data_IF_161600307867
#
_entry.id   IF_161600307867
#
_cell.length_a   1.000
_cell.length_b   1.000
_cell.length_c   1.000
_cell.angle_alpha   90.00
_cell.angle_beta   90.00
_cell.angle_gamma   90.00
#
_symmetry.space_group_name_H-M   'P 1'
#
loop_
_entity.id
_entity.type
_entity.pdbx_description
1 polymer ?
#
# COMPACT_ATOMS: atom_id res chain seq x y z
N UNK A 1 -5.75 13.15 -34.15
CA UNK A 1 -5.26 12.44 -33.19
C UNK A 1 -4.62 13.19 -32.19
N UNK A 2 -5.26 13.17 -30.59
CA UNK A 2 -4.51 13.92 -29.79
C UNK A 2 -3.22 12.98 -28.99
N UNK A 3 -2.47 14.06 -28.90
CA UNK A 3 -0.86 14.01 -28.55
C UNK A 3 -0.83 13.56 -26.67
N UNK A 4 -2.12 13.19 -26.34
CA UNK A 4 -2.18 12.93 -24.61
C UNK A 4 -1.53 12.09 -23.72
N UNK A 5 -0.94 11.14 -24.86
CA UNK A 5 -0.31 9.42 -24.85
C UNK A 5 1.27 9.48 -24.99
N UNK A 6 1.65 10.78 -25.80
CA UNK A 6 2.85 10.65 -26.23
C UNK A 6 4.41 10.75 -25.66
N UNK A 7 3.49 11.32 -24.25
CA UNK A 7 4.67 11.97 -23.77
C UNK A 7 4.99 11.37 -22.38
N UNK A 8 4.39 10.13 -22.38
CA UNK A 8 5.11 9.53 -20.81
C UNK A 8 6.02 8.09 -21.66
N UNK A 9 6.64 8.71 -21.86
CA UNK A 9 8.30 7.67 -21.90
C UNK A 9 7.97 6.32 -21.07
N UNK A 10 7.89 5.72 -21.70
CA UNK A 10 7.73 3.96 -20.55
C UNK A 10 9.12 3.62 -20.66
N UNK A 11 9.67 3.80 -19.81
CA UNK A 11 11.45 3.22 -19.12
C UNK A 11 11.60 1.73 -20.21
N UNK A 12 12.73 2.02 -20.37
CA UNK A 12 13.52 0.14 -21.20
C UNK A 12 13.57 -0.68 -20.22
N UNK A 13 13.30 -0.92 -19.07
CA UNK A 13 13.55 -1.45 -18.34
C UNK A 13 13.04 -1.70 -16.61
N UNK A 14 12.55 -2.30 -16.05
CA UNK A 14 12.39 -2.11 -14.65
C UNK A 14 13.26 -1.62 -13.92
N UNK A 15 13.61 0.36 -13.42
CA UNK A 15 14.11 0.18 -12.30
C UNK A 15 13.65 0.13 -10.79
N UNK A 16 14.04 -1.08 -10.45
CA UNK A 16 13.90 -1.98 -9.44
C UNK A 16 15.04 -2.03 -8.37
N UNK A 17 15.13 -1.07 -7.44
CA UNK A 17 15.95 -0.99 -5.99
C UNK A 17 15.62 -2.43 -5.15
N UNK A 18 16.78 -3.13 -4.64
CA UNK A 18 16.73 -3.94 -3.13
C UNK A 18 15.88 -2.38 -2.36
N UNK A 19 15.08 -3.11 -1.21
CA UNK A 19 15.31 -2.26 -0.02
C UNK A 19 15.95 -2.90 1.10
N UNK A 20 16.57 -1.78 1.70
CA UNK A 20 17.38 -1.68 3.02
C UNK A 20 16.96 -2.69 4.28
N UNK A 21 15.76 -3.23 4.08
CA UNK A 21 15.39 -3.77 5.30
C UNK A 21 15.79 -5.41 5.40
N UNK A 22 16.07 -5.90 6.42
CA UNK A 22 16.28 -7.25 7.00
C UNK A 22 15.29 -8.20 6.67
N UNK A 23 15.56 -9.35 6.61
CA UNK A 23 14.44 -10.35 6.59
C UNK A 23 13.20 -10.39 7.50
N UNK A 24 14.17 -10.14 9.09
CA UNK A 24 13.32 -9.83 9.90
C UNK A 24 12.47 -8.99 10.35
N UNK A 25 12.34 -7.39 9.90
CA UNK A 25 11.74 -6.37 9.66
C UNK A 25 10.25 -6.51 8.43
N UNK A 26 10.20 -7.75 7.89
CA UNK A 26 9.06 -7.46 7.02
C UNK A 26 8.39 -9.04 6.92
N UNK A 27 7.11 -8.93 7.07
CA UNK A 27 6.10 -10.53 7.04
C UNK A 27 4.84 -9.70 5.35
N UNK A 28 5.43 -10.97 4.71
CA UNK A 28 4.25 -10.34 3.48
C UNK A 28 3.54 -11.56 3.69
N UNK A 29 2.22 -11.57 3.88
CA UNK A 29 1.21 -12.78 4.27
C UNK A 29 0.37 -12.59 2.68
N UNK A 30 0.53 -13.59 1.83
CA UNK A 30 -1.28 -14.16 1.20
C UNK A 30 -1.86 -14.53 0.98
N UNK A 31 -2.82 -14.77 2.06
CA UNK A 31 -3.77 -15.74 2.46
C UNK A 31 -5.11 -15.37 1.50
N UNK A 32 -5.10 -16.81 1.47
CA UNK A 32 -5.89 -17.02 -0.07
C UNK A 32 -7.56 -17.86 0.62
N UNK A 33 -7.69 -18.19 2.00
CA UNK A 33 -9.11 -18.30 2.38
C UNK A 33 -9.47 -18.01 3.80
N UNK A 34 -10.49 -17.51 3.96
CA UNK A 34 -11.13 -16.52 4.92
C UNK A 34 -10.98 -17.91 6.46
N UNK A 35 -11.32 -17.56 7.68
CA UNK A 35 -11.32 -18.42 8.40
C UNK A 35 -12.71 -19.48 8.93
N UNK A 36 -12.61 -20.29 9.12
CA UNK A 36 -13.38 -21.19 8.72
C UNK A 36 -14.88 -21.84 7.55
N UNK A 37 -13.84 -20.77 6.36
CA UNK A 37 -14.28 -21.05 4.81
C UNK A 37 -13.29 -21.49 3.94
N UNK A 38 -14.18 -22.66 3.32
CA UNK A 38 -12.91 -24.04 2.58
C UNK A 38 -12.80 -23.00 0.88
N UNK A 39 -14.03 -22.37 0.84
CA UNK A 39 -13.36 -21.18 -0.63
C UNK A 39 -12.53 -20.70 -0.74
N UNK A 40 -11.63 -20.85 -1.85
CA UNK A 40 -10.55 -19.06 -2.19
C UNK A 40 -11.18 -17.60 -2.07
N UNK A 41 -10.99 -17.14 -1.43
CA UNK A 41 -11.01 -15.64 -1.57
C UNK A 41 -10.72 -15.01 -2.77
N UNK A 42 -11.91 -14.72 -3.93
CA UNK A 42 -12.08 -13.96 -4.96
C UNK A 42 -13.31 -12.69 -4.79
N UNK A 43 -12.15 -11.90 -4.47
CA UNK A 43 -12.94 -10.66 -4.51
C UNK A 43 -12.99 -10.01 -5.85
N UNK A 44 -14.54 -10.36 -6.00
CA UNK A 44 -15.22 -9.82 -7.50
C UNK A 44 -16.20 -9.48 -6.87
N UNK A 45 -16.79 -8.50 -8.44
CA UNK A 45 -18.41 -7.57 -7.65
C UNK A 45 -19.25 -7.92 -7.27
N UNK A 46 -19.68 -9.03 -7.36
CA UNK A 46 -20.22 -10.09 -6.62
C UNK A 46 -20.47 -10.30 -5.14
N UNK A 47 -19.00 -10.53 -5.03
CA UNK A 47 -18.63 -10.77 -3.61
C UNK A 47 -18.90 -9.80 -2.23
N UNK A 48 -19.44 -8.08 -3.24
CA UNK A 48 -19.44 -7.04 -2.68
C UNK A 48 -20.70 -7.07 -1.79
N UNK A 49 -22.04 -8.24 -2.51
CA UNK A 49 -23.23 -8.01 -2.45
C UNK A 49 -23.37 -9.30 -1.09
N UNK A 50 -22.43 -9.67 -1.27
CA UNK A 50 -22.60 -11.41 -0.38
C UNK A 50 -22.32 -11.01 1.27
N UNK A 51 -23.24 -10.71 1.61
CA UNK A 51 -23.74 -10.51 3.44
C UNK A 51 -22.91 -11.62 4.40
N UNK A 52 -22.96 -13.10 4.17
CA UNK A 52 -21.76 -14.11 4.89
C UNK A 52 -20.56 -13.32 4.58
N UNK A 53 -20.17 -13.55 3.02
CA UNK A 53 -19.01 -12.99 2.91
C UNK A 53 -18.62 -11.99 3.58
N UNK A 54 -18.48 -10.66 3.91
CA UNK A 54 -18.27 -9.20 3.85
C UNK A 54 -18.28 -9.56 5.81
N UNK A 55 -19.18 -10.44 6.51
CA UNK A 55 -18.96 -10.99 7.85
C UNK A 55 -17.54 -11.80 8.03
N UNK A 56 -17.38 -12.70 7.29
CA UNK A 56 -16.11 -13.50 7.17
C UNK A 56 -15.24 -12.51 7.05
N UNK A 57 -15.26 -11.91 5.70
CA UNK A 57 -13.59 -10.48 5.57
C UNK A 57 -13.72 -9.58 6.90
N UNK A 58 -14.79 -9.13 7.55
CA UNK A 58 -14.93 -8.76 8.85
C UNK A 58 -14.00 -9.27 9.34
N UNK A 59 -15.01 -10.42 10.24
CA UNK A 59 -13.94 -11.42 11.33
C UNK A 59 -12.86 -11.49 11.00
N UNK A 60 -11.93 -12.23 9.86
CA UNK A 60 -10.94 -12.10 9.48
C UNK A 60 -9.91 -10.85 9.74
N UNK A 61 -10.37 -9.68 9.32
CA UNK A 61 -10.08 -8.49 9.50
C UNK A 61 -9.92 -8.33 10.89
N UNK A 62 -10.62 -8.30 12.23
CA UNK A 62 -10.21 -8.43 13.68
C UNK A 62 -9.54 -9.11 13.79
N UNK A 63 -9.25 -10.58 13.51
CA UNK A 63 -8.22 -11.83 13.64
C UNK A 63 -7.03 -11.18 13.64
N UNK A 64 -6.36 -10.41 12.44
CA UNK A 64 -5.52 -9.68 12.09
C UNK A 64 -5.09 -8.58 12.81
N UNK A 65 -6.04 -7.85 13.46
CA UNK A 65 -5.84 -6.37 13.83
C UNK A 65 -5.51 -6.48 15.35
N UNK A 66 -5.93 -7.98 15.73
CA UNK A 66 -5.52 -8.29 17.47
C UNK A 66 -4.02 -8.32 17.21
N UNK A 67 -3.51 -9.15 16.33
CA UNK A 67 -2.06 -9.51 15.91
C UNK A 67 -1.38 -8.26 15.43
N UNK A 68 -1.40 -7.46 15.00
CA UNK A 68 -0.47 -6.35 14.08
C UNK A 68 -0.89 -5.25 15.51
N UNK A 69 0.43 -4.75 16.21
CA UNK A 69 0.13 -3.55 17.02
C UNK A 69 0.39 -1.91 16.40
N UNK A 70 -0.19 -1.17 16.70
CA UNK A 70 -0.28 0.13 16.08
C UNK A 70 -1.62 0.45 15.15
N UNK A 71 -0.70 1.14 14.24
CA UNK A 71 -1.78 1.05 13.37
C UNK A 71 -1.65 1.02 12.05
N UNK A 72 -2.82 0.41 11.79
CA UNK A 72 -3.32 -0.50 10.19
C UNK A 72 -4.22 0.22 9.45
N UNK A 73 -3.54 0.19 7.83
CA UNK A 73 -4.16 0.78 6.76
C UNK A 73 -4.70 -0.88 5.96
N UNK A 74 -6.19 -0.47 5.91
CA UNK A 74 -6.71 -1.64 5.44
C UNK A 74 -7.49 -0.63 4.11
N UNK A 75 -7.07 -1.27 2.67
CA UNK A 75 -7.42 -0.89 1.42
C UNK A 75 -8.11 -1.89 1.05
N UNK A 76 -9.91 -1.41 0.39
CA UNK A 76 -10.46 -1.62 -0.54
C UNK A 76 -10.24 -1.22 -1.74
N UNK A 77 -10.80 -2.06 -3.09
CA UNK A 77 -10.84 -2.27 -3.86
C UNK A 77 -11.52 -1.12 -4.77
N UNK A 78 -12.68 -0.15 -4.34
CA UNK A 78 -13.37 1.00 -4.27
C UNK A 78 -14.57 1.02 -3.39
N UNK A 79 -14.51 2.61 -3.34
CA UNK A 79 -15.55 2.82 -2.13
C UNK A 79 -17.32 2.08 -2.00
N UNK A 80 -17.55 1.62 -3.27
CA UNK A 80 -19.00 0.50 -2.98
C UNK A 80 -18.38 -0.69 -2.22
N UNK A 81 -17.16 -1.11 -2.27
CA UNK A 81 -16.96 -2.36 -1.78
C UNK A 81 -16.66 -2.01 0.12
N UNK A 82 -15.96 -0.72 0.06
CA UNK A 82 -15.83 -0.27 1.74
C UNK A 82 -16.85 0.14 2.46
N UNK A 83 -17.98 0.81 1.79
CA UNK A 83 -19.25 0.93 2.25
C UNK A 83 -20.21 -0.52 1.90
N UNK A 84 -20.08 -1.13 1.41
CA UNK A 84 -21.08 -2.50 1.91
C UNK A 84 -20.08 -3.12 2.74
N UNK A 85 -19.19 -2.89 2.88
CA UNK A 85 -18.57 -3.69 4.31
C UNK A 85 -18.95 -2.72 5.35
N UNK A 86 -18.46 -1.84 5.52
CA UNK A 86 -18.94 -0.62 6.85
C UNK A 86 -20.23 -0.73 6.93
N UNK A 87 -21.44 -0.68 6.05
CA UNK A 87 -22.80 -1.05 6.20
C UNK A 87 -23.33 -2.22 7.20
N UNK A 88 -22.35 -3.03 6.46
CA UNK A 88 -22.72 -4.67 6.93
C UNK A 88 -22.61 -4.46 8.49
N UNK A 89 -21.06 -3.89 8.58
CA UNK A 89 -20.55 -4.57 9.84
C UNK A 89 -20.84 -3.38 11.17
N UNK A 90 -21.26 -2.39 10.94
CA UNK A 90 -22.07 -1.58 11.68
C UNK A 90 -23.43 -2.06 11.77
N UNK A 91 -24.52 -2.33 10.80
CA UNK A 91 -25.67 -3.29 10.63
C UNK A 91 -26.50 -4.11 11.42
N UNK A 92 -25.63 -4.93 11.84
CA UNK A 92 -25.63 -6.61 12.74
C UNK A 92 -24.54 -6.98 13.50
N UNK A 93 -25.25 -7.32 15.06
CA UNK A 93 -24.76 -8.15 15.42
C UNK A 93 -25.04 -9.87 15.06
N UNK A 94 -24.47 -10.32 14.05
CA UNK A 94 -24.89 -11.57 13.65
C UNK A 94 -24.20 -12.80 14.47
N UNK A 95 -24.43 -14.11 14.29
CA UNK A 95 -23.87 -14.91 15.22
C UNK A 95 -22.47 -14.50 15.92
N UNK A 96 -21.72 -14.78 14.90
CA UNK A 96 -19.90 -13.83 15.56
C UNK A 96 -20.24 -12.66 16.14
N UNK A 97 -21.37 -12.15 16.78
CA UNK A 97 -21.09 -10.80 17.41
C UNK A 97 -20.79 -9.49 16.19
N UNK A 98 -20.92 -8.45 16.90
CA UNK A 98 -20.82 -6.98 15.82
C UNK A 98 -19.58 -6.79 15.52
N UNK A 99 -19.18 -7.17 14.20
CA UNK A 99 -17.67 -6.84 13.84
C UNK A 99 -17.67 -5.77 14.03
N UNK A 100 -18.08 -4.28 13.81
CA UNK A 100 -17.62 -2.74 14.17
C UNK A 100 -16.99 -2.71 15.52
N UNK A 101 -17.89 -3.58 16.44
CA UNK A 101 -17.72 -3.41 18.06
C UNK A 101 -16.37 -4.01 18.32
N UNK A 102 -16.48 -5.27 17.78
CA UNK A 102 -14.66 -5.87 17.91
C UNK A 102 -13.79 -5.27 17.25
N UNK A 103 -14.03 -4.48 16.20
CA UNK A 103 -13.12 -3.77 15.53
C UNK A 103 -12.76 -2.58 16.60
N UNK A 104 -13.69 -1.89 17.41
CA UNK A 104 -13.43 -0.66 17.93
C UNK A 104 -12.92 -1.48 19.14
N UNK A 105 -13.29 -2.18 19.51
CA UNK A 105 -12.67 -2.81 21.36
C UNK A 105 -11.23 -3.47 21.27
N UNK A 106 -10.82 -3.71 19.55
CA UNK A 106 -9.39 -4.29 19.61
C UNK A 106 -8.77 -2.90 19.01
N UNK A 107 -8.78 -2.28 18.07
CA UNK A 107 -8.32 -0.93 17.66
C UNK A 107 -9.26 0.48 18.00
N UNK A 108 -8.75 1.35 18.94
CA UNK A 108 -9.22 1.90 19.70
C UNK A 108 -10.20 3.00 18.85
N UNK A 109 -9.48 3.48 17.88
CA UNK A 109 -10.83 3.78 16.86
C UNK A 109 -10.45 3.31 14.99
N UNK A 110 -12.00 2.85 14.50
CA UNK A 110 -11.67 3.06 13.59
C UNK A 110 -12.15 3.88 12.26
N UNK A 111 -11.48 4.12 11.36
CA UNK A 111 -11.08 5.69 10.73
C UNK A 111 -11.98 5.27 8.87
N UNK A 112 -12.80 5.86 8.59
CA UNK A 112 -12.89 5.37 7.54
C UNK A 112 -12.52 6.32 6.38
N UNK A 113 -12.70 6.64 5.30
CA UNK A 113 -11.70 7.67 4.20
C UNK A 113 -12.50 7.94 3.98
N UNK A 114 -12.80 9.39 4.27
CA UNK A 114 -13.64 10.19 3.68
C UNK A 114 -14.04 10.79 1.95
N UNK A 115 -14.88 10.68 1.74
CA UNK A 115 -14.87 11.56 0.09
C UNK A 115 -14.63 12.68 -0.13
N UNK A 116 -15.24 13.19 1.14
CA UNK A 116 -14.85 15.27 0.71
C UNK A 116 -13.40 15.30 1.08
N UNK A 117 -12.32 15.74 0.39
CA UNK A 117 -11.56 16.27 0.77
C UNK A 117 -11.52 17.41 2.10
N UNK A 118 -12.52 18.29 2.25
CA UNK A 118 -12.39 18.73 3.14
C UNK A 118 -12.11 17.67 4.70
N UNK A 119 -12.75 17.28 4.49
CA UNK A 119 -12.94 15.88 5.95
C UNK A 119 -11.87 15.00 5.99
N UNK A 120 -10.46 15.82 5.13
CA UNK A 120 -9.55 14.53 5.15
C UNK A 120 -8.57 15.00 6.19
N UNK A 121 -8.38 16.10 6.19
CA UNK A 121 -7.06 16.57 7.76
C UNK A 121 -7.57 16.23 8.93
N UNK A 122 -9.22 15.82 9.23
CA UNK A 122 -9.86 15.71 10.34
C UNK A 122 -9.49 14.37 10.32
N UNK A 123 -10.13 13.12 9.54
CA UNK A 123 -9.56 11.94 9.45
C UNK A 123 -8.43 11.55 10.05
N UNK A 124 -7.17 11.95 9.08
CA UNK A 124 -5.53 11.80 9.20
C UNK A 124 -5.43 12.06 10.72
N UNK A 125 -5.76 13.57 11.44
CA UNK A 125 -5.43 13.79 12.14
C UNK A 125 -5.84 12.78 13.68
N UNK A 126 -7.46 12.09 13.65
CA UNK A 126 -8.16 10.99 14.29
C UNK A 126 -7.18 9.96 14.22
N UNK A 127 -7.16 9.36 13.04
CA UNK A 127 -5.97 8.18 12.83
C UNK A 127 -4.96 8.24 13.55
N UNK A 128 -4.31 9.60 13.17
CA UNK A 128 -2.69 9.33 14.05
C UNK A 128 -2.60 9.64 15.49
N UNK A 129 -3.85 10.26 16.29
CA UNK A 129 -3.94 10.50 17.25
C UNK A 129 -3.94 8.78 17.98
N UNK A 130 -4.87 8.27 17.34
CA UNK A 130 -5.54 6.97 17.92
C UNK A 130 -4.53 5.50 17.90
N UNK A 131 -3.57 5.85 16.09
CA UNK A 131 -2.64 5.10 16.31
C UNK A 131 -1.30 4.88 17.19
N UNK A 132 -1.30 6.17 18.07
CA UNK A 132 -0.37 6.12 18.74
C UNK A 132 -0.43 5.84 20.21
N UNK A 133 -2.23 5.31 20.49
CA UNK A 133 -2.22 5.02 21.65
C UNK A 133 -1.81 3.07 21.88
N UNK A 134 -2.11 2.49 23.09
CA UNK A 134 -1.90 0.94 23.46
C UNK A 134 -2.33 0.45 22.66
N UNK A 135 -4.06 0.95 22.20
CA UNK A 135 -4.94 0.24 21.09
C UNK A 135 -4.71 0.53 19.51
N UNK A 136 -3.67 1.11 19.36
CA UNK A 136 -3.45 1.51 17.61
C UNK A 136 -5.43 2.33 16.67
N UNK A 137 -5.01 2.11 15.57
CA UNK A 137 -6.10 2.42 14.75
C UNK A 137 -6.33 1.75 13.40
N UNK A 138 -7.37 1.24 12.92
CA UNK A 138 -7.62 1.25 11.76
C UNK A 138 -7.95 1.90 10.69
N UNK A 139 -7.53 1.96 9.77
CA UNK A 139 -7.87 3.26 8.71
C UNK A 139 -8.77 2.31 7.39
N UNK A 140 -10.20 2.14 7.30
CA UNK A 140 -10.53 1.67 6.22
C UNK A 140 -10.44 2.59 5.02
N UNK A 141 -9.54 2.48 3.79
CA UNK A 141 -8.96 3.48 2.79
C UNK A 141 -9.26 3.03 1.36
N UNK A 142 -9.45 3.42 0.68
CA UNK A 142 -9.57 2.76 -0.81
C UNK A 142 -8.26 3.18 -1.33
N UNK A 143 -7.87 1.94 -2.76
CA UNK A 143 -6.69 2.01 -3.12
C UNK A 143 -6.83 3.43 -4.30
N UNK A 144 -5.50 4.11 -4.44
CA UNK A 144 -5.85 5.62 -5.05
C UNK A 144 -6.67 6.30 -4.70
N UNK A 145 -7.34 6.12 -3.18
CA UNK A 145 -7.89 7.43 -2.72
C UNK A 145 -6.73 8.49 -1.85
N UNK A 146 -7.36 9.36 -1.65
CA UNK A 146 -6.63 10.53 -0.89
C UNK A 146 -5.82 10.39 0.26
N UNK A 147 -6.19 9.23 1.41
CA UNK A 147 -5.82 8.62 2.36
C UNK A 147 -4.67 7.80 1.72
N UNK A 148 -4.72 7.25 0.86
CA UNK A 148 -3.69 6.25 0.02
C UNK A 148 -2.86 7.03 -0.97
N UNK A 149 -2.87 8.05 -0.84
CA UNK A 149 -1.56 9.03 -1.71
C UNK A 149 -1.02 10.01 -1.00
N UNK A 150 -1.72 11.17 -0.34
CA UNK A 150 -1.41 12.10 0.27
C UNK A 150 -0.87 12.69 1.57
N UNK A 151 -0.96 11.39 2.69
CA UNK A 151 -0.67 11.13 3.66
C UNK A 151 0.70 10.03 3.80
N UNK A 152 1.49 10.53 4.92
CA UNK A 152 3.14 9.72 4.86
C UNK A 152 2.48 9.38 6.78
N UNK A 153 1.88 8.29 7.02
CA UNK A 153 1.54 7.15 8.26
C UNK A 153 2.91 6.91 9.32
N UNK A 154 4.32 7.54 9.52
CA UNK A 154 5.18 6.47 9.91
C UNK A 154 5.47 6.01 11.58
N UNK A 155 6.02 4.93 10.78
CA UNK A 155 6.65 3.85 12.09
C UNK A 155 5.25 3.10 12.80
N UNK A 156 5.09 3.87 14.23
CA UNK A 156 3.96 3.04 14.87
C UNK A 156 2.29 3.15 14.56
N UNK A 157 2.37 4.21 13.23
CA UNK A 157 1.71 4.96 12.52
C UNK A 157 0.65 4.10 11.15
N UNK A 158 1.93 2.80 11.27
CA UNK A 158 1.36 1.95 10.07
C UNK A 158 2.51 0.71 10.30
N UNK A 159 2.13 -0.43 11.09
CA UNK A 159 3.08 -1.28 11.41
C UNK A 159 1.88 -2.35 10.51
N UNK A 160 0.81 -2.02 10.25
CA UNK A 160 0.11 -3.32 9.17
C UNK A 160 -0.44 -2.67 7.98
N UNK A 161 -0.59 -3.23 6.86
CA UNK A 161 -1.09 -2.76 5.29
C UNK A 161 -1.84 -4.18 5.47
N UNK A 162 -3.28 -3.94 5.25
CA UNK A 162 -3.78 -5.41 4.47
C UNK A 162 -4.55 -4.93 3.35
N UNK A 163 -4.28 -5.64 2.64
CA UNK A 163 -4.77 -5.42 0.88
C UNK A 163 -5.84 -6.19 0.41
N UNK A 164 -6.74 -5.72 0.34
CA UNK A 164 -7.84 -6.34 0.37
C UNK A 164 -8.07 -6.42 -1.42
N UNK A 165 -8.26 -7.71 -2.16
CA UNK A 165 -8.36 -7.57 -3.64
C UNK A 165 -7.48 -7.33 -4.60
N UNK A 166 -8.33 -6.71 -5.78
CA UNK A 166 -6.59 -6.48 -6.91
C UNK A 166 -7.70 -5.07 -7.39
N UNK A 167 -6.75 -3.87 -7.26
CA UNK A 167 -7.87 -2.67 -7.53
C UNK A 167 -7.76 -2.68 -9.29
N UNK A 168 -8.42 -3.46 -9.69
CA UNK A 168 -8.64 -3.03 -11.31
C UNK A 168 -9.39 -1.86 -11.60
N UNK A 169 -9.01 -1.05 -12.51
CA UNK A 169 -9.76 -0.22 -13.29
C UNK A 169 -10.54 -0.72 -13.86
N UNK A 170 -11.93 0.31 -13.92
CA UNK A 170 -13.32 -0.19 -14.09
C UNK A 170 -12.83 -0.44 -15.99
N UNK A 171 -13.36 -1.61 -16.61
CA UNK A 171 -12.97 -2.14 -17.68
C UNK A 171 -13.90 -1.04 -18.90
N UNK A 172 -14.90 -0.55 -18.13
CA UNK A 172 -16.17 -0.42 -19.14
C UNK A 172 -15.62 1.23 -19.25
N UNK A 173 -14.75 1.73 -18.48
CA UNK A 173 -14.23 3.15 -18.46
C UNK A 173 -13.88 3.61 -19.73
N UNK A 174 -14.73 4.66 -20.73
CA UNK A 174 -13.76 5.14 -22.07
C UNK A 174 -12.35 5.37 -22.20
N UNK A 175 -11.76 5.63 -21.32
CA UNK A 175 -10.46 6.00 -21.52
C UNK A 175 -9.57 4.94 -21.31
N UNK A 176 -9.98 3.84 -19.79
CA UNK A 176 -9.10 2.78 -20.18
C UNK A 176 -9.51 1.80 -21.33
N UNK A 177 -10.35 2.13 -22.14
CA UNK A 177 -10.97 1.43 -23.21
C UNK A 177 -10.12 1.75 -24.00
N UNK A 178 -10.23 3.41 -24.17
CA UNK A 178 -9.20 4.25 -25.67
C UNK A 178 -7.43 4.06 -25.28
N UNK A 179 -7.36 3.74 -24.46
CA UNK A 179 -5.53 3.66 -23.82
C UNK A 179 -5.36 1.84 -24.32
N UNK A 180 -6.04 0.86 -24.07
CA UNK A 180 -6.53 -0.24 -24.47
C UNK A 180 -5.82 -0.52 -25.84
N UNK A 181 -7.17 0.11 -26.26
CA UNK A 181 -6.79 -0.09 -27.92
C UNK A 181 -5.59 0.79 -28.47
N UNK A 182 -5.62 1.75 -28.29
CA UNK A 182 -4.41 2.60 -28.55
C UNK A 182 -3.14 1.47 -29.07
N UNK A 183 -2.71 1.35 -27.19
CA UNK A 183 -1.55 0.82 -27.27
C UNK A 183 -1.27 -0.83 -27.92
N UNK A 184 -2.63 -1.39 -28.05
CA UNK A 184 -2.78 -2.25 -29.20
C UNK A 184 -2.32 -2.31 -30.55
N UNK A 185 -2.79 -1.07 -31.19
CA UNK A 185 -2.53 -0.67 -32.34
C UNK A 185 -1.62 -0.08 -32.57
N UNK A 186 -0.54 0.38 -31.79
CA UNK A 186 1.10 0.83 -31.75
C UNK A 186 1.89 -0.51 -32.08
N UNK A 187 1.44 -1.45 -31.11
CA UNK A 187 2.50 -2.75 -31.68
C UNK A 187 2.52 -3.28 -32.56
N UNK A 188 1.04 -2.90 -33.18
CA UNK A 188 0.80 -3.51 -34.73
C UNK A 188 1.33 -2.77 -35.98
N UNK A 189 1.87 -1.26 -35.68
CA UNK A 189 2.74 -0.73 -36.42
C UNK A 189 3.95 -0.63 -36.30
N UNK A 190 4.82 -1.21 -36.12
CA UNK A 190 5.81 -2.04 -36.01
C UNK A 190 7.09 -0.98 -34.92
N UNK A 191 6.34 0.05 -34.11
CA UNK A 191 6.71 0.68 -32.77
C UNK A 191 7.34 -0.51 -31.79
N UNK A 192 7.47 -1.50 -32.11
CA UNK A 192 7.57 -2.66 -30.91
C UNK A 192 8.83 -2.38 -30.02
N UNK A 193 8.43 -1.81 -28.80
CA UNK A 193 9.63 -1.50 -27.54
C UNK A 193 8.83 -0.26 -26.73
N UNK A 194 8.18 0.65 -27.65
CA UNK A 194 7.09 1.58 -27.20
C UNK A 194 6.14 1.55 -26.11
N UNK A 195 5.17 0.54 -26.60
CA UNK A 195 3.71 0.51 -25.75
C UNK A 195 3.81 -1.37 -25.28
N UNK A 196 3.25 -1.07 -23.82
CA UNK A 196 2.64 -2.61 -23.56
C UNK A 196 1.69 -2.73 -23.81
N UNK A 197 1.32 -4.51 -24.57
CA UNK A 197 0.18 -5.04 -24.83
C UNK A 197 -1.15 -4.19 -23.88
N UNK A 198 -2.31 -3.78 -24.26
CA UNK A 198 -3.19 -2.65 -23.47
C UNK A 198 -3.94 -3.75 -22.20
N UNK A 199 -3.47 -5.27 -22.61
CA UNK A 199 -4.38 -6.17 -21.52
C UNK A 199 -3.14 -6.08 -20.43
N UNK A 200 -1.85 -6.12 -20.51
CA UNK A 200 -0.58 -5.99 -19.50
C UNK A 200 -1.07 -4.80 -19.01
N UNK A 201 -1.04 -3.63 -19.46
CA UNK A 201 -1.19 -2.36 -19.26
C UNK A 201 -2.20 -2.15 -17.98
N UNK A 202 -3.39 -2.80 -18.52
CA UNK A 202 -4.78 -2.42 -17.93
C UNK A 202 -4.03 -3.43 -15.87
N UNK A 203 -3.83 -4.82 -16.51
CA UNK A 203 -2.79 -5.18 -15.53
C UNK A 203 -2.16 -4.72 -14.40
N UNK A 204 -1.38 -3.77 -14.78
CA UNK A 204 -0.21 -3.02 -14.60
C UNK A 204 -0.72 -1.88 -13.59
N UNK A 205 -1.75 -1.48 -14.08
CA UNK A 205 -2.62 -0.49 -13.39
C UNK A 205 -3.05 -0.96 -11.93
N UNK A 206 -3.60 -2.53 -11.92
CA UNK A 206 -3.89 -2.59 -10.80
C UNK A 206 -2.53 -2.87 -9.52
N UNK A 207 -1.55 -3.25 -10.22
CA UNK A 207 -0.49 -3.74 -9.69
C UNK A 207 0.72 -2.46 -9.03
N UNK A 208 0.13 -1.51 -9.83
CA UNK A 208 1.00 -0.28 -9.38
C UNK A 208 0.35 0.11 -7.72
N UNK A 209 -1.01 0.23 -7.98
CA UNK A 209 -1.79 0.75 -6.73
C UNK A 209 -1.72 -0.24 -5.51
N UNK A 210 -1.62 -1.06 -5.66
CA UNK A 210 -1.01 -2.58 -4.60
C UNK A 210 0.29 -2.04 -4.14
N UNK A 211 1.46 -2.13 -4.94
CA UNK A 211 2.83 -1.66 -4.57
C UNK A 211 2.72 -0.07 -3.81
N UNK A 212 2.23 0.51 -4.12
CA UNK A 212 2.00 1.83 -3.70
C UNK A 212 1.03 1.66 -2.30
N UNK A 213 0.57 0.71 -1.95
CA UNK A 213 0.06 0.87 -0.66
C UNK A 213 1.05 -0.29 -0.03
N UNK A 214 1.48 -1.25 0.01
CA UNK A 214 2.26 -1.96 0.73
C UNK A 214 3.52 -0.95 0.68
N UNK A 215 4.08 -0.24 0.10
CA UNK A 215 4.87 0.87 0.98
C UNK A 215 4.56 1.89 1.91
N UNK A 216 3.94 2.03 2.04
CA UNK A 216 3.28 2.62 2.92
C UNK A 216 3.96 1.82 4.17
N UNK A 217 4.10 0.81 4.69
CA UNK A 217 4.88 0.10 5.58
C UNK A 217 6.00 0.18 5.88
N UNK A 218 6.53 -0.01 5.18
CA UNK A 218 8.41 -0.05 4.86
C UNK A 218 8.81 1.36 3.89
N UNK A 219 9.36 2.39 4.55
CA UNK A 219 9.82 3.20 4.46
C UNK A 219 11.38 3.66 4.46
N UNK A 220 11.57 3.09 5.96
CA UNK A 220 13.06 3.53 6.22
C UNK A 220 14.10 2.11 6.42
N UNK A 221 15.40 2.28 6.37
CA UNK A 221 16.28 0.97 6.83
C UNK A 221 15.16 0.63 8.38
N UNK A 222 15.11 1.27 9.31
CA UNK A 222 14.77 1.01 10.58
C UNK A 222 13.10 0.70 10.66
N UNK A 223 12.32 0.81 9.88
CA UNK A 223 10.98 0.10 9.60
C UNK A 223 10.48 -0.88 9.65
N UNK A 224 9.58 -1.58 10.13
CA UNK A 224 9.17 -2.46 10.34
C UNK A 224 7.55 -2.85 10.43
N UNK A 225 7.23 -3.82 9.69
CA UNK A 225 5.74 -4.05 9.66
C UNK A 225 5.49 -5.42 8.76
N UNK A 226 4.03 -5.54 9.24
CA UNK A 226 3.20 -6.79 8.25
C UNK A 226 2.81 -6.50 6.88
N UNK A 227 2.36 -7.05 5.87
CA UNK A 227 1.69 -6.51 4.68
C UNK A 227 0.72 -8.15 4.31
N UNK A 228 -0.36 -8.07 4.21
CA UNK A 228 -1.18 -8.74 4.50
C UNK A 228 -2.42 -8.59 3.00
N UNK A 229 -1.70 -9.64 1.92
CA UNK A 229 -2.55 -9.55 0.66
C UNK A 229 -3.80 -10.54 1.15
N UNK A 230 -5.10 -10.13 1.35
CA UNK A 230 -6.19 -11.24 1.11
C UNK A 230 -7.05 -11.02 -0.19
N UNK A 231 -6.20 -12.09 -1.14
CA UNK A 231 -7.12 -12.77 -2.71
C UNK A 231 -6.24 -13.69 -3.34
N UNK A 232 -6.94 -14.97 -3.43
CA UNK A 232 -6.42 -15.91 -4.13
C UNK A 232 -5.26 -15.85 -5.17
N UNK A 233 -5.95 -15.00 -6.32
CA UNK A 233 -5.17 -14.54 -7.22
C UNK A 233 -3.60 -13.97 -7.37
N UNK A 234 -3.28 -13.77 -5.62
CA UNK A 234 -1.50 -13.54 -5.86
C UNK A 234 -0.80 -14.60 -5.48
N UNK A 235 -1.49 -15.76 -4.98
CA UNK A 235 -0.84 -17.15 -4.90
C UNK A 235 -0.16 -17.18 -6.23
N UNK A 236 0.68 -18.39 -5.89
CA UNK A 236 1.37 -19.26 -7.28
C UNK A 236 0.12 -20.39 -7.69
N UNK A 237 0.04 -20.93 -6.49
CA UNK A 237 -0.26 -22.31 -6.24
C UNK A 237 -2.22 -21.98 -6.31
N UNK A 238 -3.16 -22.97 -6.48
CA UNK A 238 -4.53 -23.55 -6.14
C UNK A 238 -5.04 -22.63 -7.19
N UNK A 239 -7.00 -23.08 -6.76
CA UNK A 239 -7.87 -23.36 -8.31
C UNK A 239 -8.06 -21.50 -8.75
N UNK A 240 -7.93 -20.67 -7.78
CA UNK A 240 -7.69 -19.39 -8.74
C UNK A 240 -6.23 -18.51 -8.77
N UNK A 241 -5.21 -19.28 -8.31
CA UNK A 241 -3.85 -18.45 -8.44
C UNK A 241 -3.77 -17.80 -9.36
N UNK A 242 -3.41 -16.47 -10.01
CA UNK A 242 -2.92 -16.49 -11.24
C UNK A 242 -1.31 -16.10 -11.34
N UNK A 243 -0.50 -16.21 -10.17
CA UNK A 243 0.74 -15.64 -10.09
C UNK A 243 1.33 -14.44 -9.89
N UNK A 244 0.13 -13.62 -9.46
CA UNK A 244 0.27 -12.34 -9.45
C UNK A 244 1.03 -12.04 -8.34
N UNK A 245 1.89 -12.66 -7.40
CA UNK A 245 3.14 -12.55 -6.80
C UNK A 245 4.12 -11.90 -7.63
N UNK A 246 4.71 -11.92 -8.60
CA UNK A 246 5.30 -11.67 -9.90
C UNK A 246 5.52 -9.79 -9.75
N UNK A 247 4.43 -9.45 -10.22
CA UNK A 247 3.96 -8.16 -9.81
C UNK A 247 4.06 -7.34 -8.29
N UNK A 248 4.47 -8.15 -7.94
CA UNK A 248 4.91 -7.66 -6.14
C UNK A 248 6.16 -6.62 -6.83
N UNK A 249 6.60 -5.59 -6.05
CA UNK A 249 7.83 -5.12 -6.10
C UNK A 249 8.96 -5.83 -5.57
N UNK A 250 10.45 -6.27 -6.87
CA UNK A 250 11.03 -7.17 -6.79
C UNK A 250 11.60 -7.75 -4.73
N UNK A 251 11.43 -5.97 -3.90
CA UNK A 251 12.32 -6.56 -2.88
C UNK A 251 11.23 -6.74 -1.65
N UNK A 252 9.58 -7.03 -2.33
CA UNK A 252 8.86 -7.86 -1.67
C UNK A 252 8.71 -9.28 -1.43
N UNK A 253 9.39 -9.77 -2.74
CA UNK A 253 9.05 -10.94 -3.78
C UNK A 253 9.57 -12.03 -2.08
N UNK A 254 11.31 -12.14 -1.91
CA UNK A 254 11.97 -13.02 -0.66
C UNK A 254 11.31 -13.09 0.36
N UNK A 255 9.98 -11.83 0.93
CA UNK A 255 9.60 -12.06 2.10
C UNK A 255 7.50 -12.72 1.73
N UNK A 256 7.33 -12.84 0.77
CA UNK A 256 6.19 -13.49 0.47
C UNK A 256 5.97 -15.28 1.05
N UNK A 257 4.93 -15.16 1.87
CA UNK A 257 4.67 -16.67 2.63
C UNK A 257 3.06 -17.00 2.25
N UNK A 258 2.72 -18.01 1.58
CA UNK A 258 1.46 -18.11 0.77
C UNK A 258 0.59 -19.22 2.08
N UNK A 259 -0.37 -18.52 2.61
CA UNK A 259 -1.28 -18.80 3.61
C UNK A 259 -2.76 -19.45 3.30
N UNK A 260 -3.48 -21.28 3.32
CA UNK A 260 -2.41 -22.16 4.14
C UNK A 260 -1.19 -22.33 4.05
N UNK A 261 -0.36 -22.98 4.90
CA UNK A 261 0.78 -22.95 4.29
C UNK A 261 0.24 -24.59 4.22
N UNK A 262 1.02 -25.32 3.36
CA UNK A 262 0.40 -27.06 3.31
C UNK A 262 -0.22 -27.53 1.54
N UNK A 263 -0.68 -26.77 0.70
CA UNK A 263 -1.10 -27.07 -0.55
C UNK A 263 0.21 -27.39 -1.24
N UNK A 264 1.55 -27.51 -0.92
CA UNK A 264 2.53 -28.40 -1.60
C UNK A 264 2.75 -29.95 -1.54
N UNK A 265 2.43 -30.69 -0.38
CA UNK A 265 2.25 -32.11 0.30
C UNK A 265 1.29 -32.94 0.02
N UNK A 266 -0.12 -32.55 -1.11
CA UNK A 266 -1.39 -33.00 -0.49
C UNK A 266 -1.47 -33.95 -2.19
N UNK A 267 -0.56 -34.25 -3.41
CA UNK A 267 -0.52 -34.92 -4.34
C UNK A 267 -0.19 -35.84 -4.35
N UNK A 268 0.47 -36.75 -2.98
CA UNK A 268 0.31 -38.04 -3.03
C UNK A 268 -0.15 -38.89 -1.51
N UNK A 269 -0.69 -39.57 -1.86
CA UNK A 269 -1.04 -40.61 -0.59
C UNK A 269 -2.76 -39.92 0.26
N UNK A 270 -3.13 -41.01 -0.44
CA UNK A 270 -4.63 -41.47 0.28
C UNK A 270 -5.41 -40.83 1.21
N UNK A 271 -6.41 -40.89 1.44
CA UNK A 271 -8.02 -40.89 1.78
C UNK A 271 -8.00 -40.17 3.73
N UNK A 272 -8.27 -38.59 3.67
CA UNK A 272 -8.71 -38.50 5.47
C UNK A 272 -9.43 -37.00 5.19
N UNK A 273 -10.56 -37.00 5.00
CA UNK A 273 -10.97 -35.85 5.09
C UNK A 273 -10.80 -35.58 6.44
N UNK A 274 -10.14 -34.67 7.00
CA UNK A 274 -10.07 -34.06 8.46
C UNK A 274 -10.41 -32.86 8.41
N UNK A 275 -11.66 -32.37 8.82
CA UNK A 275 -12.23 -30.94 8.92
C UNK A 275 -11.35 -30.15 9.79
N UNK A 276 -10.26 -29.57 8.77
CA UNK A 276 -9.34 -28.52 9.99
C UNK A 276 -9.41 -27.24 9.41
N UNK A 277 -10.79 -26.45 8.92
CA UNK A 277 -10.54 -25.13 8.64
C UNK A 277 -10.01 -24.20 9.99
N UNK A 278 -9.93 -24.81 11.09
CA UNK A 278 -9.08 -24.03 11.86
C UNK A 278 -7.46 -23.39 12.16
N UNK A 279 -6.97 -24.50 11.53
CA UNK A 279 -5.52 -24.95 11.71
C UNK A 279 -4.93 -23.79 11.60
N UNK A 280 -4.83 -23.62 10.12
CA UNK A 280 -4.45 -22.43 9.53
C UNK A 280 -4.14 -21.35 9.73
N UNK A 281 -5.19 -20.80 10.10
CA UNK A 281 -5.41 -19.06 10.65
C UNK A 281 -4.23 -19.33 12.36
N UNK A 282 -4.77 -20.58 12.84
CA UNK A 282 -3.72 -20.08 14.17
C UNK A 282 -2.25 -20.02 14.00
N UNK A 283 -2.06 -20.73 13.01
CA UNK A 283 -0.45 -20.62 12.29
C UNK A 283 -0.42 -19.37 11.85
N UNK A 284 -0.83 -18.70 10.77
CA UNK A 284 -0.62 -17.16 10.44
C UNK A 284 -0.76 -16.39 11.60
N UNK A 285 -1.39 -16.80 12.78
CA UNK A 285 -1.79 -14.89 13.87
C UNK A 285 -0.50 -15.50 14.70
N UNK A 286 -0.17 -16.94 14.60
CA UNK A 286 1.15 -17.07 16.16
C UNK A 286 2.24 -16.46 15.09
N UNK A 287 2.30 -17.01 13.60
CA UNK A 287 3.35 -16.08 13.31
C UNK A 287 3.80 -14.47 12.87
N UNK A 288 2.04 -14.04 13.11
CA UNK A 288 2.15 -12.49 13.32
C UNK A 288 3.09 -12.35 14.91
N UNK A 289 1.99 -12.69 15.65
CA UNK A 289 2.81 -12.51 16.43
C UNK A 289 4.17 -12.73 17.03
N UNK A 290 5.00 -13.50 16.98
CA UNK A 290 6.10 -13.43 16.69
C UNK A 290 6.89 -12.85 16.36
N UNK A 291 6.38 -12.18 14.86
CA UNK A 291 7.16 -11.30 14.12
C UNK A 291 7.54 -9.93 15.14
N UNK A 292 6.12 -9.77 15.01
CA UNK A 292 5.82 -8.41 15.99
C UNK A 292 6.72 -8.43 17.29
N UNK A 293 7.22 -9.91 18.01
CA UNK A 293 7.86 -9.66 19.59
C UNK A 293 9.37 -9.02 18.42
N UNK A 294 9.79 -9.91 17.87
CA UNK A 294 10.74 -9.97 17.33
C UNK A 294 11.54 -8.36 16.72
N UNK A 295 10.65 -8.11 15.49
CA UNK A 295 10.83 -7.40 14.52
C UNK A 295 11.43 -5.31 15.11
N UNK A 296 10.79 -5.11 16.74
CA UNK A 296 11.22 -4.23 17.04
C UNK A 296 13.08 -3.95 16.86
N UNK A 297 13.26 -5.37 17.83
CA UNK A 297 15.01 -5.71 18.15
C UNK A 297 15.82 -5.86 16.77
N UNK A 298 15.53 -6.22 16.08
CA UNK A 298 16.09 -6.47 15.14
C UNK A 298 16.34 -4.65 14.30
N UNK A 299 15.01 -3.96 14.02
CA UNK A 299 15.20 -2.75 13.58
C UNK A 299 16.39 -1.65 14.57
N UNK A 300 15.89 -1.83 15.89
CA UNK A 300 17.15 -1.37 16.49
C UNK A 300 18.38 -1.85 16.71
N UNK A 301 18.59 -2.98 16.44
CA UNK A 301 20.07 -3.53 16.06
C UNK A 301 20.72 -3.17 14.78
N UNK A 302 19.96 -2.53 13.37
CA UNK A 302 20.21 -2.07 12.30
C UNK A 302 20.41 -0.68 12.92
N UNK A 303 20.03 0.34 13.67
CA UNK A 303 20.27 1.34 14.17
C UNK A 303 21.37 1.37 14.84
N UNK A 304 21.56 0.31 16.04
CA UNK A 304 22.94 0.49 16.96
C UNK A 304 24.56 -0.41 15.93
N UNK A 305 24.46 -1.03 14.86
CA UNK A 305 25.55 -1.45 14.32
C UNK A 305 25.44 -0.63 12.55
N UNK A 306 24.82 0.26 12.74
CA UNK A 306 25.04 1.92 11.50
C UNK A 306 26.11 2.84 12.48
N UNK A 307 26.50 2.88 13.77
CA UNK A 307 27.34 4.17 14.63
C UNK A 307 28.65 3.33 14.44
N UNK A 308 28.90 2.30 13.58
CA UNK A 308 30.57 1.72 14.08
C UNK A 308 31.35 2.08 12.74
N UNK A 309 31.33 3.59 12.49
CA UNK A 309 32.49 4.80 12.14
C UNK A 309 32.24 5.86 12.59
N UNK A 310 32.83 6.00 14.00
CA UNK A 310 33.43 7.27 14.40
C UNK A 310 33.84 8.08 13.28
N UNK A 311 33.55 9.04 13.05
CA UNK A 311 33.62 10.12 12.19
C UNK A 311 34.66 11.12 13.41
N UNK A 312 35.93 10.87 13.25
CA UNK A 312 36.90 11.78 14.32
C UNK A 312 36.69 12.67 14.60
N UNK A 313 35.56 13.30 15.42
CA UNK A 313 35.49 15.09 15.69
C UNK A 313 36.84 15.43 16.13
N UNK A 314 37.20 16.52 15.01
CA UNK A 314 38.24 17.24 15.20
C UNK A 314 37.32 18.86 16.05
N UNK A 315 37.84 19.03 17.01
CA UNK A 315 37.07 19.93 18.16
C UNK A 315 38.29 21.53 18.14
N UNK A 316 38.07 22.50 17.77
CA UNK A 316 37.94 23.04 18.31
C UNK A 316 37.28 24.50 17.32
N UNK A 317 36.80 25.81 17.25
CA UNK A 317 36.02 26.50 19.19
C UNK A 317 35.27 27.52 19.07
N UNK A 318 34.88 27.80 20.09
CA UNK A 318 33.31 28.73 19.64
C UNK A 318 33.09 29.99 19.45
N UNK A 319 32.22 30.50 19.15
CA UNK A 319 32.10 32.30 18.59
C UNK A 319 32.27 33.21 19.49
N UNK A 320 32.76 34.72 18.95
CA UNK A 320 32.08 35.88 19.31
C UNK A 320 32.60 36.71 18.59
N UNK A 321 31.83 38.07 18.82
CA UNK A 321 32.17 39.06 17.65
C UNK A 321 32.97 40.41 17.75
N UNK A 322 32.59 41.08 16.58
CA UNK A 322 32.36 42.68 16.11
C UNK A 322 33.88 43.12 15.49
N UNK A 323 33.76 44.56 15.02
CA UNK A 323 34.33 45.33 14.51
C UNK A 323 34.78 45.92 12.71
N UNK A 324 34.46 46.77 12.11
CA UNK A 324 34.93 47.22 10.62
C UNK A 324 36.12 47.62 10.83
N UNK A 325 37.00 48.36 10.17
CA UNK A 325 36.50 49.78 9.74
C UNK A 325 37.06 50.15 8.18
N UNK A 326 36.38 51.08 7.65
CA UNK A 326 36.00 51.80 6.16
C UNK A 326 37.38 51.55 5.44
N UNK A 327 36.88 51.43 4.18
CA UNK A 327 36.24 52.48 2.93
C UNK A 327 37.97 52.73 1.68
N UNK A 328 38.33 53.17 1.01
CA UNK A 328 37.58 54.51 -0.31
C UNK A 328 37.48 54.06 -1.19
N UNK A 329 36.32 55.13 -1.79
CA UNK A 329 35.63 55.35 -3.34
C UNK A 329 36.44 56.00 -4.32
N UNK A 330 35.81 55.59 -5.38
CA UNK A 330 35.72 56.03 -6.75
C UNK A 330 35.75 56.12 -7.82
N UNK A 331 35.62 56.64 -9.46
CA UNK A 331 33.89 56.72 -9.88
C UNK A 331 33.88 56.48 -11.10
N UNK A 332 32.04 57.11 -11.80
CA UNK A 332 32.18 56.96 -12.75
C UNK A 332 30.45 56.68 -13.58
N UNK A 333 29.79 56.87 -14.12
CA UNK A 333 28.43 57.22 -14.36
C UNK A 333 28.71 56.55 -16.20
N UNK A 334 27.75 56.41 -17.14
CA UNK A 334 26.45 56.62 -16.94
C UNK A 334 25.91 55.08 -17.72
N UNK A 335 24.26 54.80 -17.52
CA UNK A 335 23.35 54.12 -17.72
C UNK A 335 22.80 54.47 -19.16
N UNK A 336 22.11 53.63 -19.83
CA UNK A 336 21.35 53.25 -21.25
C UNK A 336 20.20 51.64 -21.13
N UNK A 337 19.23 51.60 -21.14
CA UNK A 337 17.56 52.60 -21.35
C UNK A 337 17.64 52.30 -22.91
N UNK A 338 17.07 51.11 -22.68
CA UNK A 338 16.44 50.53 -24.16
C UNK A 338 14.96 49.90 -23.58
N UNK A 339 13.67 50.04 -23.45
CA UNK A 339 12.21 49.68 -23.46
C UNK A 339 11.95 49.01 -25.13
N UNK A 340 10.73 47.28 -24.49
CA UNK A 340 10.44 47.16 -25.56
C UNK A 340 9.12 46.67 -25.46
N UNK A 341 7.58 46.99 -25.96
CA UNK A 341 6.52 47.24 -25.61
C UNK A 341 6.14 45.63 -25.44
N UNK A 342 4.79 45.11 -25.33
CA UNK A 342 4.06 44.24 -25.34
C UNK A 342 3.13 44.01 -26.73
N UNK A 343 2.85 42.88 -27.30
CA UNK A 343 2.18 42.32 -28.85
C UNK A 343 0.62 42.37 -27.98
N UNK A 344 -0.11 42.25 -29.45
CA UNK A 344 -1.59 42.78 -28.57
C UNK A 344 -2.14 41.21 -29.18
N UNK A 345 -3.43 41.05 -29.01
CA UNK A 345 -4.14 39.76 -28.79
C UNK A 345 -4.63 39.50 -30.17
N UNK A 346 -4.59 38.19 -30.83
CA UNK A 346 -5.40 37.96 -31.95
C UNK A 346 -6.98 37.91 -31.77
N UNK A 347 -7.52 38.47 -32.75
CA UNK A 347 -8.95 38.51 -33.58
C UNK A 347 -9.25 37.23 -33.76
N UNK A 348 -10.93 36.85 -33.27
CA UNK A 348 -11.44 35.71 -33.49
C UNK A 348 -12.44 36.28 -34.94
N UNK A 349 -12.72 35.46 -35.81
CA UNK A 349 -14.12 34.78 -36.75
C UNK A 349 -14.84 34.03 -35.62
#
# INVERSE_FOLDING_TARGET
MSPVYATRAQPQGPLEALHVISPAQALVAIVTKLPDCEDAIVTRFESWQNVPFLLALGGAIVKLSESIPGGILCFFPSFVALEACVATWQAAGGPSGHVWARLRCTKGAVVIEPRSAAALPEACASYAAAACSAHGAICLAVYRGKMSEGVSFNDGLCRGVICLGVPYPQATDPVVIAKRRWNDAHRCAGTAGVALPGRDWYELQAYRAVNQALGRCLRHRFDYGALILLDARWAAHGQHARGLRRHLARWLRPFVEEWPQGAQLATGVLGGTAHLGGSHWHGLLGRLQAFFERAPGAAEEQRKGGGGTACRAQSSASPEPSGGPSRPARPGQPAAGTGVPPRPPPAAP
#
